data_IF_500223586577
#
_entry.id   IF_500223586577
#
_cell.length_a   1.000
_cell.length_b   1.000
_cell.length_c   1.000
_cell.angle_alpha   90.00
_cell.angle_beta   90.00
_cell.angle_gamma   90.00
#
_symmetry.space_group_name_H-M   'P 1'
#
loop_
_entity.id
_entity.type
_entity.pdbx_description
1 polymer ?
#
# COMPACT_ATOMS: atom_id res chain seq x y z
N UNK A 1 2.78 -8.09 15.19
CA UNK A 1 3.64 -6.77 15.51
C UNK A 1 4.85 -7.42 16.30
N UNK A 2 5.80 -7.18 15.71
CA UNK A 2 7.22 -7.02 16.64
C UNK A 2 7.74 -5.75 16.64
N UNK A 3 8.84 -5.22 17.93
CA UNK A 3 9.31 -3.91 18.38
C UNK A 3 10.85 -4.62 18.48
N UNK A 4 11.78 -3.44 18.78
CA UNK A 4 13.13 -3.38 18.90
C UNK A 4 13.14 -2.04 19.86
N UNK A 5 13.71 -2.46 21.11
CA UNK A 5 14.76 -1.76 22.27
C UNK A 5 16.03 -1.48 21.64
N UNK A 6 16.89 -1.53 21.00
CA UNK A 6 18.29 -1.69 20.79
C UNK A 6 18.82 -1.03 19.39
N UNK A 7 17.81 -0.55 18.66
CA UNK A 7 17.89 0.12 17.26
C UNK A 7 18.15 -1.08 16.12
N UNK A 8 17.30 -2.14 16.38
CA UNK A 8 16.83 -3.34 15.37
C UNK A 8 17.84 -4.55 15.58
N UNK A 9 18.51 -4.53 16.24
CA UNK A 9 19.67 -5.41 17.14
C UNK A 9 18.79 -6.60 16.99
N UNK A 10 17.86 -6.58 17.85
CA UNK A 10 16.91 -7.91 18.36
C UNK A 10 15.51 -7.02 18.32
N UNK A 11 14.43 -8.49 18.17
CA UNK A 11 13.42 -8.05 17.82
C UNK A 11 12.54 -8.97 19.09
N UNK A 12 11.13 -8.16 19.59
CA UNK A 12 10.50 -9.08 20.19
C UNK A 12 8.72 -8.93 19.79
N UNK A 13 8.27 -9.94 20.31
CA UNK A 13 6.75 -10.05 19.85
C UNK A 13 6.11 -9.52 20.58
N UNK A 14 5.45 -8.84 20.37
CA UNK A 14 4.12 -7.84 21.09
C UNK A 14 3.21 -9.08 21.48
N UNK A 15 2.62 -8.71 22.64
CA UNK A 15 2.50 -10.00 23.58
C UNK A 15 0.79 -10.34 22.98
N UNK A 16 0.20 -8.97 22.97
CA UNK A 16 -1.02 -8.95 22.05
C UNK A 16 -1.04 -9.11 20.79
N UNK A 17 -0.01 -10.19 20.24
CA UNK A 17 -0.44 -10.55 18.84
C UNK A 17 -1.63 -11.75 18.92
N UNK A 18 -2.45 -11.49 17.60
CA UNK A 18 -2.36 -11.36 16.26
C UNK A 18 -2.83 -9.63 16.95
N UNK A 19 -2.67 -8.39 16.16
CA UNK A 19 -3.04 -6.73 16.59
C UNK A 19 -3.94 -6.74 15.17
N UNK A 20 -4.02 -7.57 14.41
CA UNK A 20 -5.83 -7.82 13.56
C UNK A 20 -5.11 -8.97 13.15
N UNK A 21 -6.99 -9.31 12.80
CA UNK A 21 -6.94 -10.53 11.82
C UNK A 21 -8.06 -10.95 10.86
N UNK A 22 -8.21 -11.78 9.80
CA UNK A 22 -9.44 -12.01 9.14
C UNK A 22 -9.18 -13.19 8.38
N UNK A 23 -10.41 -13.43 8.57
CA UNK A 23 -10.90 -15.08 7.90
C UNK A 23 -10.58 -14.55 6.29
N UNK A 24 -10.33 -14.31 5.75
CA UNK A 24 -10.83 -13.53 4.09
C UNK A 24 -8.99 -14.31 3.94
N UNK A 25 -8.84 -15.04 2.63
CA UNK A 25 -7.96 -15.49 2.18
C UNK A 25 -7.50 -14.09 1.45
N UNK A 26 -6.05 -14.38 0.85
CA UNK A 26 -4.65 -13.55 0.75
C UNK A 26 -4.65 -12.32 1.12
N UNK A 27 -5.14 -12.34 2.93
CA UNK A 27 -4.94 -11.36 3.83
C UNK A 27 -3.46 -10.73 4.27
N UNK A 28 -2.53 -10.34 3.12
CA UNK A 28 -1.08 -9.91 3.71
C UNK A 28 -0.44 -8.88 3.16
N UNK A 29 0.80 -8.84 3.22
CA UNK A 29 1.76 -7.46 2.79
C UNK A 29 1.26 -6.33 3.09
N UNK A 30 1.56 -5.39 4.76
CA UNK A 30 0.93 -4.39 5.48
C UNK A 30 2.44 -3.82 4.82
N UNK A 31 1.60 -2.12 4.30
CA UNK A 31 2.73 -0.80 3.92
C UNK A 31 2.18 -0.69 5.27
N UNK A 32 3.01 0.22 6.06
CA UNK A 32 2.35 1.13 6.89
C UNK A 32 3.40 2.27 6.87
N UNK A 33 2.58 3.84 7.29
CA UNK A 33 3.01 4.94 6.79
C UNK A 33 2.38 5.76 8.10
N UNK A 34 3.41 6.68 8.32
CA UNK A 34 2.94 8.10 9.10
C UNK A 34 1.95 9.04 7.75
N UNK A 35 0.76 9.53 8.19
CA UNK A 35 0.10 10.43 7.68
C UNK A 35 0.01 11.33 8.47
N UNK A 36 0.76 12.87 8.49
CA UNK A 36 0.76 13.79 9.10
C UNK A 36 -0.25 15.02 9.24
N UNK A 37 -1.17 14.93 8.41
CA UNK A 37 -2.09 15.81 8.55
C UNK A 37 -3.15 14.99 9.60
N UNK A 38 -3.58 13.89 9.31
CA UNK A 38 -4.49 13.44 10.56
C UNK A 38 -3.96 12.98 11.90
N UNK A 39 -2.46 13.02 11.78
CA UNK A 39 -2.01 12.49 12.66
C UNK A 39 -1.97 11.01 13.10
N UNK A 40 -1.68 10.39 12.22
CA UNK A 40 -2.41 8.74 12.65
C UNK A 40 -1.33 7.76 11.45
N UNK A 41 -1.24 6.73 11.88
CA UNK A 41 0.04 5.60 11.40
C UNK A 41 -1.35 5.26 10.45
N UNK A 42 -1.13 5.16 8.67
CA UNK A 42 -2.27 4.67 8.10
C UNK A 42 -1.42 2.89 7.84
N UNK A 43 -1.95 1.94 7.34
CA UNK A 43 -2.13 0.69 6.86
C UNK A 43 -2.56 0.29 5.34
N UNK A 44 -2.09 -0.08 4.17
CA UNK A 44 -2.62 -0.51 3.38
C UNK A 44 -2.23 -2.14 3.51
N UNK A 45 -3.53 -2.66 3.23
CA UNK A 45 -2.70 -4.29 3.07
C UNK A 45 -3.65 -5.10 1.89
N UNK A 46 -2.89 -6.00 1.07
CA UNK A 46 -3.81 -6.45 0.25
C UNK A 46 -4.81 -7.69 0.85
N UNK A 47 -6.04 -7.48 0.44
CA UNK A 47 -7.29 -8.79 0.47
C UNK A 47 -7.71 -9.57 -1.21
N UNK A 48 -7.07 -10.36 -1.44
CA UNK A 48 -7.30 -10.68 -2.66
C UNK A 48 -7.11 -10.16 -3.89
N UNK A 49 -8.47 -9.14 -4.11
CA UNK A 49 -7.97 -8.39 -5.78
C UNK A 49 -8.37 -7.12 -4.83
N UNK A 50 -8.38 -6.69 -3.78
CA UNK A 50 -9.13 -5.03 -3.33
C UNK A 50 -7.53 -5.21 -2.10
N UNK A 51 -7.50 -3.79 -1.63
CA UNK A 51 -6.75 -3.07 -1.02
C UNK A 51 -7.49 -2.84 0.28
N UNK A 52 -7.57 -3.16 1.49
CA UNK A 52 -7.91 -2.84 2.80
C UNK A 52 -6.88 -1.35 3.40
N UNK A 53 -7.55 -0.36 3.92
CA UNK A 53 -7.23 1.18 4.11
C UNK A 53 -7.24 1.12 5.76
N UNK A 54 -6.59 0.54 6.46
CA UNK A 54 -6.58 1.13 7.88
C UNK A 54 -6.00 2.50 8.60
N UNK A 55 -6.36 2.71 9.58
CA UNK A 55 -5.87 3.86 10.37
C UNK A 55 -5.27 3.31 11.87
N UNK A 56 -4.54 3.48 12.73
CA UNK A 56 -4.09 3.42 14.06
C UNK A 56 -3.35 4.95 14.73
N UNK A 57 -3.93 4.95 16.20
CA UNK A 57 -2.89 5.94 16.38
C UNK A 57 -1.68 5.09 17.54
N UNK A 58 -1.75 3.97 17.44
CA UNK A 58 -0.78 3.84 18.31
C UNK A 58 0.13 2.14 17.85
N UNK A 59 -0.71 2.23 16.83
CA UNK A 59 0.32 0.70 15.87
C UNK A 59 -0.28 -0.81 16.41
N UNK A 60 -0.85 -0.29 17.54
CA UNK A 60 -1.53 -1.66 18.07
C UNK A 60 -3.39 -1.73 18.07
N UNK A 61 -3.90 -0.72 17.94
CA UNK A 61 -4.83 -0.93 17.32
C UNK A 61 -5.86 -0.15 16.32
N UNK A 62 -6.22 -1.05 15.01
CA UNK A 62 -6.75 -0.54 13.81
C UNK A 62 -7.60 -0.45 13.39
N UNK A 63 -7.86 0.33 12.95
CA UNK A 63 -9.64 0.91 12.15
C UNK A 63 -9.79 0.63 11.06
N UNK A 64 -10.35 -0.42 10.50
CA UNK A 64 -10.78 0.16 9.15
C UNK A 64 -11.65 1.07 8.54
N UNK A 65 -11.33 1.93 7.71
CA UNK A 65 -11.53 2.81 6.97
C UNK A 65 -12.16 2.73 5.50
N UNK A 66 -11.78 2.33 4.50
CA UNK A 66 -11.74 2.01 3.52
C UNK A 66 -11.30 1.48 2.58
N UNK A 67 -12.01 0.52 1.39
CA UNK A 67 -11.54 -0.10 0.69
C UNK A 67 -10.96 -0.09 -0.69
N UNK A 68 -10.25 -0.23 -1.40
CA UNK A 68 -9.73 0.06 -3.24
C UNK A 68 -9.55 -1.00 -3.56
N UNK A 69 -10.47 -1.09 -5.54
CA UNK A 69 -10.33 -2.01 -6.03
C UNK A 69 -11.23 -2.50 -6.84
N UNK A 70 -12.20 -2.02 -6.41
CA UNK A 70 -13.90 -2.79 -7.07
C UNK A 70 -13.68 -1.88 -8.36
N UNK A 71 -14.11 -2.38 -9.50
CA UNK A 71 -14.33 -1.63 -10.60
C UNK A 71 -12.85 -1.12 -11.33
N UNK A 72 -11.67 -1.10 -10.52
CA UNK A 72 -10.36 -0.35 -10.74
C UNK A 72 -9.07 -0.92 -11.23
N UNK A 73 -8.49 -0.79 -11.89
CA UNK A 73 -6.98 -1.58 -12.86
C UNK A 73 -7.44 -2.87 -13.37
N UNK A 74 -6.29 -3.91 -13.38
CA UNK A 74 -6.24 -5.47 -13.93
C UNK A 74 -6.60 -5.65 -12.51
N UNK A 75 -7.27 -7.12 -12.48
CA UNK A 75 -7.51 -8.00 -11.66
C UNK A 75 -7.69 -9.75 -12.50
N UNK A 76 -6.82 -9.93 -13.05
CA UNK A 76 -6.06 -10.95 -13.50
C UNK A 76 -5.56 -11.67 -12.47
N UNK A 77 -5.03 -11.15 -11.35
CA UNK A 77 -4.27 -12.32 -10.51
C UNK A 77 -4.63 -11.81 -9.09
N UNK A 78 -4.31 -12.03 -8.15
CA UNK A 78 -3.60 -11.74 -6.69
C UNK A 78 -3.28 -10.73 -6.50
N UNK A 79 -3.35 -9.38 -6.04
CA UNK A 79 -3.12 -8.13 -5.40
C UNK A 79 -2.01 -8.51 -4.59
N UNK A 80 -0.90 -7.80 -4.52
CA UNK A 80 0.16 -7.80 -3.46
C UNK A 80 1.19 -7.26 -3.15
N UNK A 81 1.53 -7.04 -2.27
CA UNK A 81 2.81 -5.58 -2.00
C UNK A 81 2.51 -4.44 -2.47
N UNK A 82 1.67 -3.83 -1.33
CA UNK A 82 1.07 -2.88 -1.67
C UNK A 82 1.64 -1.67 -1.76
N UNK A 83 2.05 -0.60 -1.70
CA UNK A 83 2.82 0.74 -0.99
C UNK A 83 1.83 2.17 -1.63
N UNK A 84 1.83 3.00 -0.82
CA UNK A 84 1.25 4.32 -0.45
C UNK A 84 2.01 5.06 -0.03
N UNK A 85 2.29 6.32 -1.18
CA UNK A 85 3.23 7.33 -1.13
C UNK A 85 2.80 8.88 -1.79
N UNK A 86 3.12 9.73 -1.40
CA UNK A 86 2.99 11.20 -1.73
C UNK A 86 4.13 11.53 -2.29
N UNK A 87 3.90 12.19 -4.23
CA UNK A 87 5.17 12.60 -4.74
C UNK A 87 5.16 13.92 -5.55
N UNK A 88 5.77 14.61 -4.99
CA UNK A 88 5.76 16.01 -6.13
C UNK A 88 5.11 15.60 -7.40
N UNK A 89 4.45 16.92 -8.19
CA UNK A 89 4.61 16.59 -9.59
C UNK A 89 5.27 17.76 -10.36
N UNK A 90 6.44 17.33 -11.31
CA UNK A 90 7.37 17.71 -11.40
C UNK A 90 7.05 19.28 -12.44
N UNK A 91 7.16 20.28 -11.83
CA UNK A 91 7.15 21.64 -12.48
C UNK A 91 6.33 21.99 -11.90
N UNK A 92 5.60 21.88 -10.91
CA UNK A 92 4.33 22.40 -10.44
C UNK A 92 4.61 22.08 -8.61
N UNK A 93 3.97 23.05 -7.62
CA UNK A 93 4.00 22.95 -6.52
C UNK A 93 3.09 21.84 -5.92
N UNK A 94 2.34 21.48 -6.39
CA UNK A 94 1.06 20.22 -6.34
C UNK A 94 2.28 18.79 -5.93
N UNK A 95 1.19 18.44 -4.97
CA UNK A 95 1.69 16.87 -4.62
C UNK A 95 0.35 16.20 -5.14
N UNK A 96 0.83 14.80 -5.15
CA UNK A 96 -0.27 13.58 -5.51
C UNK A 96 -0.02 12.20 -4.55
N UNK A 97 -0.53 11.72 -4.68
CA UNK A 97 -0.52 10.21 -3.31
C UNK A 97 -0.60 9.61 -4.81
N UNK A 98 -0.14 8.18 -4.72
CA UNK A 98 0.03 7.19 -5.45
C UNK A 98 -0.03 5.57 -4.84
N UNK A 99 -0.71 5.25 -4.83
CA UNK A 99 -0.67 3.94 -4.46
C UNK A 99 -0.53 2.67 -6.03
N UNK A 100 0.41 1.72 -4.70
CA UNK A 100 1.22 0.92 -5.87
C UNK A 100 0.20 -0.50 -5.21
N UNK A 101 0.45 -1.19 -6.53
CA UNK A 101 -0.28 -2.81 -6.68
C UNK A 101 0.72 -3.61 -7.08
N UNK A 102 1.26 -4.65 -6.80
CA UNK A 102 1.25 -5.62 -7.37
C UNK A 102 0.31 -6.85 -7.87
N UNK A 103 0.64 -7.41 -8.83
CA UNK A 103 0.01 -8.98 -9.16
C UNK A 103 1.02 -10.06 -9.52
N UNK A 104 -0.23 -10.86 -9.50
CA UNK A 104 0.13 -12.38 -9.78
C UNK A 104 -0.66 -13.74 -9.90
N UNK A 105 -0.72 -14.03 -11.60
CA UNK A 105 -0.23 -13.46 -12.69
C UNK A 105 -1.34 -12.16 -13.12
N UNK A 106 -1.49 -11.73 -14.63
CA UNK A 106 -2.51 -10.63 -14.68
C UNK A 106 -1.29 -9.57 -15.72
N UNK A 107 -0.13 -9.76 -15.81
CA UNK A 107 0.56 -8.19 -16.29
C UNK A 107 0.75 -8.19 -18.00
N UNK A 108 0.38 -7.18 -18.61
CA UNK A 108 -0.21 -6.56 -19.67
C UNK A 108 0.61 -7.61 -20.48
N UNK A 109 1.98 -8.29 -20.37
CA UNK A 109 2.37 -9.45 -21.28
C UNK A 109 2.89 -10.43 -21.14
N UNK A 110 1.90 -11.08 -20.06
CA UNK A 110 2.27 -12.47 -18.85
C UNK A 110 2.74 -11.99 -17.88
N UNK A 111 2.82 -13.06 -17.29
CA UNK A 111 3.80 -12.71 -15.75
C UNK A 111 2.97 -12.00 -14.60
N UNK A 112 3.78 -11.59 -14.10
CA UNK A 112 3.48 -10.73 -12.68
C UNK A 112 3.90 -9.78 -13.62
N UNK A 113 3.28 -8.25 -12.64
CA UNK A 113 3.29 -6.79 -13.17
C UNK A 113 3.32 -5.99 -12.06
N UNK A 114 3.41 -4.52 -11.69
CA UNK A 114 2.89 -3.98 -10.79
C UNK A 114 2.33 -2.21 -12.06
N UNK A 115 1.16 -2.56 -11.56
CA UNK A 115 0.01 -1.25 -11.65
C UNK A 115 0.23 -0.45 -10.52
N UNK A 116 -0.66 0.77 -11.10
CA UNK A 116 -0.48 1.99 -9.85
C UNK A 116 -1.79 2.93 -10.47
N UNK A 117 -1.77 3.92 -9.21
CA UNK A 117 -3.42 4.46 -9.08
C UNK A 117 -2.75 6.05 -8.80
N UNK A 118 -2.49 7.03 -9.39
CA UNK A 118 -2.50 8.50 -9.61
C UNK A 118 -4.22 9.12 -8.81
N UNK A 119 -4.20 10.09 -7.59
CA UNK A 119 -5.12 10.32 -7.08
C UNK A 119 -4.57 11.43 -6.00
N UNK A 120 -5.91 11.08 -5.03
CA UNK A 120 -5.99 11.96 -3.66
C UNK A 120 -6.35 11.09 -2.49
N UNK A 121 -5.45 11.15 -1.31
CA UNK A 121 -5.93 10.67 -0.06
C UNK A 121 -6.15 11.20 1.10
N UNK A 122 -6.77 11.47 1.97
CA UNK A 122 -7.19 12.11 3.00
C UNK A 122 -7.10 11.53 4.43
N UNK A 123 -6.65 10.49 4.23
CA UNK A 123 -6.04 9.73 5.44
C UNK A 123 -7.05 8.06 5.93
N UNK A 124 -7.51 8.55 4.74
CA UNK A 124 -9.11 7.20 4.95
C UNK A 124 -9.31 6.61 3.93
N UNK A 125 -9.01 7.28 2.56
CA UNK A 125 -9.87 6.96 1.87
C UNK A 125 -9.19 7.30 0.32
N UNK A 126 -8.71 6.43 -0.43
CA UNK A 126 -7.76 6.64 -1.44
C UNK A 126 -8.86 6.84 -2.69
N UNK A 127 -8.39 7.59 -3.45
CA UNK A 127 -9.30 8.22 -4.55
C UNK A 127 -8.74 8.37 -6.09
N UNK A 128 -8.60 7.62 -6.85
CA UNK A 128 -8.17 7.65 -8.31
C UNK A 128 -8.53 8.12 -9.55
N UNK A 129 -8.10 9.27 -10.17
CA UNK A 129 -8.02 10.49 -10.93
C UNK A 129 -8.77 9.49 -12.33
N UNK A 130 -8.39 8.83 -12.13
CA UNK A 130 -8.04 7.61 -13.42
C UNK A 130 -9.13 6.43 -13.72
N UNK A 131 -10.13 6.66 -13.03
CA UNK A 131 -10.27 4.88 -12.65
C UNK A 131 -10.71 3.88 -13.48
N UNK A 132 -10.79 4.15 -15.07
CA UNK A 132 -11.04 3.57 -16.41
C UNK A 132 -10.01 3.30 -16.86
N UNK A 133 -8.44 3.45 -16.96
CA UNK A 133 -7.71 3.19 -17.29
C UNK A 133 -6.34 2.77 -16.12
N UNK A 134 -6.01 1.58 -16.19
CA UNK A 134 -4.83 0.83 -15.62
C UNK A 134 -3.50 1.41 -16.35
N UNK A 135 -2.60 1.54 -15.33
CA UNK A 135 -1.80 2.20 -15.44
C UNK A 135 -0.55 1.31 -15.31
N UNK A 136 0.59 0.90 -15.86
CA UNK A 136 1.49 -0.10 -15.54
C UNK A 136 2.77 0.85 -15.10
N UNK A 137 3.55 0.53 -14.11
CA UNK A 137 4.77 0.62 -13.62
C UNK A 137 6.10 0.54 -14.90
N UNK A 138 6.12 -0.88 -15.11
CA UNK A 138 6.80 -1.49 -16.49
C UNK A 138 6.10 -2.13 -17.58
N UNK A 139 6.04 -2.59 -18.70
CA UNK A 139 5.93 -3.26 -19.68
C UNK A 139 6.32 -4.28 -19.77
N UNK A 140 7.82 -4.86 -19.25
CA UNK A 140 8.02 -6.09 -19.42
C UNK A 140 7.71 -6.78 -18.81
N UNK A 141 7.93 -8.11 -18.83
CA UNK A 141 7.06 -9.35 -18.08
C UNK A 141 8.30 -9.24 -16.93
N UNK A 142 7.34 -9.96 -16.04
CA UNK A 142 7.30 -10.10 -14.14
C UNK A 142 8.46 -9.24 -13.31
N UNK A 143 7.67 -7.84 -13.86
CA UNK A 143 8.02 -6.53 -12.92
C UNK A 143 7.42 -7.00 -11.62
N UNK A 144 7.97 -6.73 -10.60
CA UNK A 144 6.96 -7.37 -9.04
C UNK A 144 7.31 -7.06 -7.69
N UNK A 145 7.12 -7.12 -6.92
CA UNK A 145 6.69 -6.98 -5.47
C UNK A 145 8.01 -5.44 -5.34
N UNK A 146 7.46 -4.23 -6.02
CA UNK A 146 7.86 -3.18 -5.92
C UNK A 146 7.50 -2.44 -4.88
N UNK A 147 8.58 -1.69 -3.95
CA UNK A 147 7.86 -1.33 -2.58
C UNK A 147 8.85 0.09 -2.34
N UNK A 148 8.68 0.85 -1.66
CA UNK A 148 9.61 2.56 -1.32
C UNK A 148 9.97 2.08 -0.09
N UNK A 149 11.38 2.79 0.07
CA UNK A 149 11.24 3.40 1.18
C UNK A 149 10.60 4.54 2.05
N UNK A 150 10.19 4.83 3.19
CA UNK A 150 9.66 5.79 3.92
C UNK A 150 10.89 6.55 4.56
N UNK A 151 11.06 7.72 4.90
CA UNK A 151 11.92 8.59 5.21
C UNK A 151 13.03 8.52 5.01
N UNK A 152 13.13 8.17 4.09
CA UNK A 152 14.91 7.69 3.06
C UNK A 152 15.30 9.14 3.49
N UNK A 153 16.75 9.31 3.99
CA UNK A 153 18.23 10.37 3.90
C UNK A 153 17.50 11.34 2.29
N UNK A 154 17.74 11.92 2.25
CA UNK A 154 17.48 13.52 0.98
C UNK A 154 16.55 12.59 -0.11
N UNK A 155 15.05 12.24 0.54
CA UNK A 155 13.70 11.81 -0.21
C UNK A 155 14.04 11.04 -0.86
N UNK A 156 15.04 9.60 -0.89
CA UNK A 156 15.58 9.29 -2.13
C UNK A 156 14.98 7.69 -2.12
#
# INVERSE_FOLDING_TARGET
MAYSLDNGKTFKKYARNPILTSTQRDFRDPKVIWHEDTKKWIMVLAVGQEMEIYSSADLKSWTLESKFGEGQGAHGGVWECPDLLELPVEGTELKKWVLVCNLNPGGPFGGSATQYFVGTFDGKRFVNESPAVTKWMDWGKDHYATVTWSDAPDNR
#
